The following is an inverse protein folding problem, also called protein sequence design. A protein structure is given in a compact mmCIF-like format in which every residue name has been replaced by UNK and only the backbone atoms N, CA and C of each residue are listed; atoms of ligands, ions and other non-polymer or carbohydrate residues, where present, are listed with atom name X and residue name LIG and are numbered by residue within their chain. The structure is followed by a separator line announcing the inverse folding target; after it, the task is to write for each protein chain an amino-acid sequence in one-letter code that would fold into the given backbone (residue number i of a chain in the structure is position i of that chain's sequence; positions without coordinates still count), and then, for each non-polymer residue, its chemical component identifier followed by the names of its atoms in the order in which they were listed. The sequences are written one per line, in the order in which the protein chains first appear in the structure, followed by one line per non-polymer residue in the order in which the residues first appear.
data_IF_052343386462
#
_entry.id   IF_052343386462
#
_cell.length_a   1.000
_cell.length_b   1.000
_cell.length_c   1.000
_cell.angle_alpha   90.00
_cell.angle_beta   90.00
_cell.angle_gamma   90.00
#
_symmetry.space_group_name_H-M   'P 1'
#
loop_
_entity.id
_entity.type
_entity.pdbx_description
1 polymer ?
#
# COMPACT_ATOMS: atom_id res chain seq x y z
N UNK A 1 -7.97 -11.50 2.34
CA UNK A 1 -9.12 -11.22 2.61
C UNK A 1 -10.04 -12.42 3.65
N UNK A 2 -10.20 -13.27 3.39
CA UNK A 2 -10.83 -14.62 3.96
C UNK A 2 -10.23 -14.04 5.78
N UNK A 3 -8.82 -14.65 5.18
CA UNK A 3 -7.48 -14.65 6.44
C UNK A 3 -7.60 -13.35 7.36
N UNK A 4 -7.90 -12.21 6.99
CA UNK A 4 -7.67 -11.36 7.83
C UNK A 4 -9.35 -11.04 8.81
N UNK A 5 -10.52 -11.59 7.64
CA UNK A 5 -12.00 -11.33 8.68
C UNK A 5 -12.04 -11.92 9.91
N UNK A 6 -11.31 -13.23 9.08
CA UNK A 6 -11.71 -14.52 10.12
C UNK A 6 -11.04 -14.33 11.35
N UNK A 7 -10.29 -13.36 11.80
CA UNK A 7 -9.85 -13.13 13.33
C UNK A 7 -10.65 -12.25 14.02
N UNK A 8 -11.97 -11.92 13.10
CA UNK A 8 -12.86 -11.09 13.97
C UNK A 8 -14.38 -11.81 14.04
N UNK A 9 -15.36 -11.55 15.36
CA UNK A 9 -16.20 -12.54 16.02
C UNK A 9 -17.06 -11.98 14.82
N UNK A 10 -17.75 -12.69 13.77
CA UNK A 10 -18.47 -12.22 12.77
C UNK A 10 -19.84 -11.92 13.30
N UNK A 11 -20.10 -12.19 14.24
CA UNK A 11 -21.34 -11.90 15.48
C UNK A 11 -21.66 -10.56 15.64
N UNK A 12 -20.27 -9.76 15.54
CA UNK A 12 -20.49 -8.35 16.61
C UNK A 12 -20.61 -7.11 15.15
N UNK A 13 -20.56 -6.33 15.52
CA UNK A 13 -20.96 -5.15 14.73
C UNK A 13 -19.19 -4.72 14.45
N UNK A 14 -18.86 -4.74 13.33
CA UNK A 14 -17.46 -4.19 12.61
C UNK A 14 -17.67 -3.20 11.19
N UNK A 15 -16.91 -2.13 11.57
CA UNK A 15 -17.47 -1.34 10.06
C UNK A 15 -15.59 -1.18 9.65
N UNK A 16 -15.13 -1.98 8.67
CA UNK A 16 -13.86 -2.26 8.55
C UNK A 16 -13.42 -1.50 6.43
N UNK A 17 -12.00 -0.91 6.98
CA UNK A 17 -11.54 -0.16 5.60
C UNK A 17 -10.48 0.33 5.89
N UNK A 18 -10.07 1.53 5.41
CA UNK A 18 -8.55 1.82 4.85
C UNK A 18 -8.60 3.39 5.11
N UNK A 19 -7.85 4.26 6.04
CA UNK A 19 -7.98 5.62 5.93
C UNK A 19 -6.93 5.87 4.48
N UNK A 20 -7.02 6.99 4.37
CA UNK A 20 -5.94 7.86 3.03
C UNK A 20 -4.78 8.10 3.67
N UNK A 21 -3.78 7.38 2.90
CA UNK A 21 -2.44 7.62 2.93
C UNK A 21 -1.62 9.13 3.05
N UNK A 22 -2.95 10.18 2.52
CA UNK A 22 -2.42 11.54 2.59
C UNK A 22 -3.59 12.06 3.85
N UNK A 23 -2.56 12.77 5.03
CA UNK A 23 -3.08 13.25 6.13
C UNK A 23 -4.12 14.33 6.04
N UNK A 24 -4.19 15.11 4.83
CA UNK A 24 -4.74 16.31 4.62
C UNK A 24 -6.64 15.69 4.35
N UNK A 25 -6.51 14.30 3.42
CA UNK A 25 -7.57 13.71 3.00
C UNK A 25 -8.43 13.06 4.48
N UNK A 26 -7.52 13.06 5.53
CA UNK A 26 -8.58 12.28 6.10
C UNK A 26 -8.73 13.74 7.64
N UNK A 27 -7.88 14.49 7.10
CA UNK A 27 -8.55 15.75 7.80
C UNK A 27 -9.47 16.67 7.70
N UNK A 28 -9.68 17.22 6.18
CA UNK A 28 -10.85 17.31 5.38
C UNK A 28 -12.17 16.61 5.50
N UNK A 29 -11.85 15.07 5.47
CA UNK A 29 -13.25 14.31 5.65
C UNK A 29 -13.38 13.43 6.88
N UNK A 30 -12.58 12.64 7.20
CA UNK A 30 -12.32 12.36 9.05
C UNK A 30 -11.23 11.36 8.94
N UNK A 31 -11.12 11.09 10.21
CA UNK A 31 -9.67 10.48 11.09
C UNK A 31 -11.12 8.65 11.79
N UNK A 32 -12.10 8.89 10.87
CA UNK A 32 -12.98 7.49 11.59
C UNK A 32 -13.71 7.06 10.34
N UNK A 33 -13.61 7.59 9.22
CA UNK A 33 -13.81 6.98 7.94
C UNK A 33 -12.75 5.89 7.40
N UNK A 34 -13.60 5.22 7.14
CA UNK A 34 -13.27 4.33 5.56
C UNK A 34 -13.26 4.62 4.59
N UNK A 35 -12.19 5.00 3.56
CA UNK A 35 -12.31 6.01 2.33
C UNK A 35 -12.94 4.71 1.12
N UNK A 36 -13.88 5.00 0.68
CA UNK A 36 -14.86 4.12 -0.44
C UNK A 36 -13.60 3.35 -1.33
N UNK A 37 -12.43 4.09 -1.95
CA UNK A 37 -11.76 3.22 -2.73
C UNK A 37 -10.74 2.79 -2.43
N UNK A 38 -10.08 2.72 -0.60
CA UNK A 38 -9.21 1.98 -0.44
C UNK A 38 -10.70 0.07 0.27
N UNK A 39 -12.33 0.75 0.04
CA UNK A 39 -12.98 -0.09 0.22
C UNK A 39 -13.20 -0.64 1.49
N UNK A 40 -14.94 -0.24 1.87
CA UNK A 40 -15.57 -0.67 3.01
C UNK A 40 -16.05 -2.20 2.73
N UNK A 41 -16.01 -2.56 4.10
CA UNK A 41 -16.43 -3.64 4.77
C UNK A 41 -17.33 -4.12 6.15
N UNK A 42 -18.39 -4.25 5.73
CA UNK A 42 -19.62 -4.52 7.44
C UNK A 42 -19.85 -6.04 7.25
N UNK A 43 -19.69 -5.93 8.85
CA UNK A 43 -20.06 -7.23 9.14
C UNK A 43 -21.49 -7.49 9.03
N UNK A 44 -22.01 -8.40 8.87
CA UNK A 44 -23.55 -9.07 8.52
C UNK A 44 -24.67 -7.92 9.92
N UNK A 45 -24.23 -8.53 10.72
CA UNK A 45 -25.23 -7.53 11.66
C UNK A 45 -25.29 -6.48 11.54
N UNK A 46 -24.14 -5.33 11.37
CA UNK A 46 -23.83 -4.39 11.72
C UNK A 46 -24.43 -3.77 9.97
N UNK A 47 -24.92 -4.22 8.59
CA UNK A 47 -25.28 -4.23 7.54
C UNK A 47 -26.59 -4.11 7.97
N UNK A 48 -27.15 -4.96 8.26
CA UNK A 48 -28.34 -5.37 8.44
C UNK A 48 -29.39 -4.01 9.70
N UNK A 49 -28.65 -3.54 10.53
CA UNK A 49 -28.72 -2.64 11.25
C UNK A 49 -28.54 -1.44 10.90
N UNK A 50 -27.87 -1.08 9.71
CA UNK A 50 -27.39 0.28 9.02
C UNK A 50 -28.45 0.22 7.36
N UNK A 51 -29.06 -1.28 7.46
CA UNK A 51 -30.06 -0.89 6.17
C UNK A 51 -31.25 -0.60 6.74
N UNK A 52 -31.61 -0.86 8.33
CA UNK A 52 -32.58 -0.44 9.18
C UNK A 52 -33.06 1.15 9.15
N UNK A 53 -31.76 1.98 9.31
CA UNK A 53 -31.60 3.16 9.56
C UNK A 53 -31.02 4.20 8.64
N UNK A 54 -30.61 3.36 7.09
CA UNK A 54 -30.14 4.37 6.34
C UNK A 54 -31.21 5.46 5.98
N UNK A 55 -32.41 4.97 5.59
CA UNK A 55 -32.70 6.30 5.21
C UNK A 55 -33.42 6.98 5.92
N UNK A 56 -33.49 7.35 7.09
CA UNK A 56 -33.09 8.47 8.25
C UNK A 56 -32.30 8.98 8.44
N UNK A 57 -30.99 8.19 8.67
CA UNK A 57 -29.70 8.67 8.83
C UNK A 57 -29.35 9.96 7.16
N UNK A 58 -29.63 9.37 6.17
CA UNK A 58 -29.46 9.73 4.28
C UNK A 58 -29.99 11.22 4.67
N UNK A 59 -31.42 11.36 5.36
CA UNK A 59 -32.28 12.52 5.81
C UNK A 59 -31.70 13.44 6.79
N UNK A 60 -31.01 12.80 7.50
CA UNK A 60 -30.25 13.60 8.64
C UNK A 60 -28.77 14.31 8.23
N UNK A 61 -28.38 13.76 7.51
CA UNK A 61 -27.07 13.98 6.75
C UNK A 61 -26.66 14.68 5.14
N UNK A 62 -28.32 14.48 5.10
CA UNK A 62 -28.58 15.11 3.38
C UNK A 62 -27.52 16.56 2.73
N UNK A 63 -27.04 17.09 3.78
CA UNK A 63 -26.08 18.13 3.56
C UNK A 63 -24.27 17.75 3.22
N UNK A 64 -24.49 16.31 3.73
CA UNK A 64 -22.71 15.98 3.14
C UNK A 64 -22.42 15.41 1.40
N UNK A 65 -21.47 15.98 1.13
CA UNK A 65 -21.67 15.86 -0.54
C UNK A 65 -20.78 14.12 -0.49
N UNK A 66 -19.93 13.38 0.43
CA UNK A 66 -19.52 12.17 0.26
C UNK A 66 -19.99 11.25 0.84
N UNK A 67 -19.95 10.50 0.04
CA UNK A 67 -20.94 8.79 0.51
C UNK A 67 -20.31 8.07 1.37
N UNK A 68 -19.11 8.25 1.42
CA UNK A 68 -17.86 7.67 2.94
C UNK A 68 -18.27 8.40 3.68
N UNK A 69 -18.32 9.85 3.73
CA UNK A 69 -18.51 10.79 5.28
C UNK A 69 -20.10 10.28 5.67
N UNK A 70 -20.81 10.24 4.80
CA UNK A 70 -22.43 9.71 5.27
C UNK A 70 -22.16 8.60 5.99
N UNK A 71 -21.76 7.38 4.93
CA UNK A 71 -21.68 5.70 5.31
C UNK A 71 -20.87 5.96 6.95
N UNK A 72 -20.06 6.83 7.41
CA UNK A 72 -19.48 6.72 8.81
C UNK A 72 -20.08 7.35 9.52
N UNK A 73 -20.91 8.37 9.56
CA UNK A 73 -21.74 8.91 10.11
C UNK A 73 -22.85 8.11 10.72
N UNK A 74 -24.38 7.51 9.57
CA UNK A 74 -24.77 6.56 9.73
C UNK A 74 -24.80 5.28 10.56
N UNK A 75 -22.95 4.93 10.40
CA UNK A 75 -22.53 3.98 11.46
C UNK A 75 -22.48 4.10 12.61
N UNK A 76 -21.66 5.47 13.26
CA UNK A 76 -21.63 6.19 14.34
C UNK A 76 -23.13 6.34 14.86
N UNK A 77 -24.23 6.62 13.68
CA UNK A 77 -25.55 6.53 14.81
C UNK A 77 -25.73 5.24 14.97
N UNK A 78 -25.30 4.17 14.57
CA UNK A 78 -25.27 2.63 15.44
C UNK A 78 -24.61 2.38 16.35
N UNK A 79 -23.84 3.42 16.35
CA UNK A 79 -22.54 3.34 18.15
C UNK A 79 -21.35 2.60 17.66
N UNK A 80 -20.75 2.53 16.47
CA UNK A 80 -19.79 1.73 15.77
C UNK A 80 -18.88 2.51 15.41
N UNK A 81 -17.60 2.02 15.68
CA UNK A 81 -16.25 3.11 15.11
C UNK A 81 -16.03 2.48 14.03
N UNK A 82 -14.99 2.76 13.52
CA UNK A 82 -14.02 2.08 12.41
C UNK A 82 -13.31 1.31 13.11
N UNK A 83 -12.64 0.55 12.51
CA UNK A 83 -12.31 -0.78 12.42
C UNK A 83 -11.15 -0.87 11.16
N UNK A 84 -9.74 0.21 11.84
CA UNK A 84 -9.46 0.55 10.11
C UNK A 84 -8.51 -1.15 9.91
N UNK A 85 -8.19 -1.60 8.53
CA UNK A 85 -7.40 -2.47 7.94
C UNK A 85 -6.35 -1.99 7.31
N UNK A 86 -5.09 -2.15 7.55
CA UNK A 86 -3.72 -1.63 7.46
C UNK A 86 -3.18 -2.12 6.13
N UNK A 87 -3.74 -2.72 5.28
CA UNK A 87 -3.96 -3.83 3.96
C UNK A 87 -5.04 -2.84 3.12
N UNK A 88 -6.02 -2.12 3.35
CA UNK A 88 -6.75 -1.05 2.85
C UNK A 88 -6.33 0.08 2.29
N UNK A 89 -5.81 0.46 1.18
CA UNK A 89 -5.30 1.74 0.67
C UNK A 89 -6.60 2.16 -0.61
N UNK A 90 -6.65 3.41 -0.34
CA UNK A 90 -7.20 4.47 -0.79
C UNK A 90 -5.78 5.11 -1.91
N UNK A 91 -5.06 5.36 -1.44
CA UNK A 91 -3.84 5.95 -2.65
C UNK A 91 -4.16 6.93 -2.88
N UNK A 92 -4.07 8.32 -1.94
CA UNK A 92 -4.22 9.58 -2.66
C UNK A 92 -2.66 10.22 -2.56
N UNK A 93 -2.26 9.57 -3.33
CA UNK A 93 -0.97 9.82 -3.62
C UNK A 93 -1.02 9.97 -5.31
N UNK A 94 0.25 10.65 -5.89
CA UNK A 94 0.62 11.13 -7.08
C UNK A 94 1.87 10.60 -7.67
N UNK A 95 2.10 10.40 -9.35
CA UNK A 95 3.46 9.60 -9.85
C UNK A 95 3.99 8.31 -9.06
N UNK A 96 5.20 8.70 -9.01
CA UNK A 96 5.58 6.89 -8.96
C UNK A 96 5.78 6.48 -7.75
N UNK A 97 4.64 6.07 -7.41
CA UNK A 97 4.25 4.69 -6.36
C UNK A 97 5.21 3.77 -5.82
N UNK A 98 6.55 3.55 -6.46
CA UNK A 98 7.32 2.93 -6.58
C UNK A 98 7.83 2.38 -5.15
N UNK A 99 8.29 3.43 -4.47
CA UNK A 99 8.67 3.80 -3.09
C UNK A 99 7.83 3.12 -1.91
N UNK A 100 6.62 2.86 -2.04
CA UNK A 100 5.41 2.75 -1.04
C UNK A 100 5.37 1.73 -1.17
N UNK A 101 5.33 1.04 -2.72
CA UNK A 101 4.72 -0.55 -2.97
C UNK A 101 5.76 -1.23 -2.47
N UNK A 102 7.37 -0.78 -2.63
CA UNK A 102 8.37 -1.80 -2.37
C UNK A 102 8.51 -1.97 -0.87
N UNK A 103 8.25 -1.37 0.18
CA UNK A 103 8.51 -1.15 1.42
C UNK A 103 7.02 -1.12 2.18
N UNK A 104 5.93 -2.30 1.47
CA UNK A 104 4.68 -2.51 2.32
C UNK A 104 4.83 -2.59 3.45
N UNK A 105 3.86 -2.08 4.13
CA UNK A 105 3.80 -2.98 5.58
C UNK A 105 3.64 -4.11 5.63
N UNK A 106 3.96 -5.06 6.77
CA UNK A 106 3.91 -6.39 7.16
C UNK A 106 2.37 -6.93 7.13
N UNK A 107 1.49 -5.87 7.28
CA UNK A 107 -0.07 -6.31 7.04
C UNK A 107 0.06 -6.47 5.89
N UNK A 108 -0.93 -7.43 5.51
CA UNK A 108 -1.78 -8.44 4.79
C UNK A 108 -1.80 -7.54 3.74
N UNK A 109 -1.77 -7.05 2.13
CA UNK A 109 -2.55 -6.48 1.39
C UNK A 109 -4.60 -6.76 0.78
N UNK A 110 -4.72 -5.99 0.85
CA UNK A 110 -6.85 -6.25 0.85
C UNK A 110 -6.81 -5.46 -0.39
N UNK A 111 -6.18 -3.98 -0.92
CA UNK A 111 -6.72 -3.44 -2.00
C UNK A 111 -6.22 -2.17 -1.99
N UNK A 112 -5.48 -1.76 -3.27
CA UNK A 112 -5.44 -0.82 -4.03
C UNK A 112 -5.86 0.04 -5.10
N UNK A 113 -5.66 1.01 -4.60
CA UNK A 113 -6.99 2.13 -5.50
C UNK A 113 -5.94 3.55 -5.96
N UNK A 114 -6.62 4.40 -6.80
CA UNK A 114 -6.12 5.39 -7.72
C UNK A 114 -4.74 5.21 -8.39
N UNK A 115 -4.98 3.91 -9.13
CA UNK A 115 -4.19 3.34 -10.40
C UNK A 115 -4.16 4.59 -11.30
N UNK A 116 -5.19 5.21 -11.46
CA UNK A 116 -5.83 6.28 -12.76
C UNK A 116 -4.72 7.61 -12.33
N UNK A 117 -4.53 7.95 -11.03
CA UNK A 117 -3.54 9.10 -11.02
C UNK A 117 -2.04 9.18 -10.66
N UNK A 118 -1.53 7.77 -10.69
CA UNK A 118 -0.36 7.57 -9.96
C UNK A 118 0.43 7.44 -11.89
N UNK A 119 1.75 6.79 -11.81
CA UNK A 119 2.53 6.35 -12.95
C UNK A 119 2.55 5.09 -12.86
N UNK A 120 2.06 4.23 -14.20
CA UNK A 120 2.47 2.85 -14.03
C UNK A 120 3.07 2.30 -12.96
N UNK A 121 2.74 1.21 -12.37
CA UNK A 121 3.31 0.85 -11.27
C UNK A 121 4.32 -0.05 -11.36
N UNK A 122 4.78 -0.33 -13.33
CA UNK A 122 5.80 -1.41 -13.71
C UNK A 122 6.17 -0.85 -14.45
N UNK A 123 7.25 -0.48 -14.89
CA UNK A 123 8.03 0.24 -15.64
C UNK A 123 8.10 -0.42 -17.60
N UNK A 124 7.27 0.24 -18.05
CA UNK A 124 7.32 -0.26 -19.89
C UNK A 124 5.64 -1.43 -19.81
N UNK A 125 5.14 -1.06 -19.00
CA UNK A 125 3.69 -1.16 -19.08
C UNK A 125 2.31 0.26 -18.84
N UNK A 126 1.37 0.13 -19.42
CA UNK A 126 0.47 1.67 -19.21
C UNK A 126 -0.41 1.08 -17.81
N UNK A 127 -1.39 1.21 -16.83
CA UNK A 127 -1.77 1.50 -16.23
C UNK A 127 -2.67 0.07 -16.05
N UNK A 128 -3.11 -0.39 -16.97
CA UNK A 128 -4.26 -1.56 -16.54
C UNK A 128 -3.28 -2.45 -16.84
N UNK A 129 -2.33 -3.00 -17.90
CA UNK A 129 -1.23 -3.69 -18.10
C UNK A 129 -1.03 -4.21 -16.35
N UNK A 130 0.09 -3.15 -16.03
CA UNK A 130 0.56 -3.11 -14.85
C UNK A 130 0.07 -4.05 -14.13
N UNK A 131 -1.48 -3.60 -13.74
CA UNK A 131 -2.48 -3.81 -12.59
C UNK A 131 -2.68 -5.48 -13.05
N UNK A 132 -2.51 -5.55 -14.21
CA UNK A 132 -2.85 -7.42 -14.61
C UNK A 132 -1.47 -8.20 -14.34
N UNK A 133 -0.50 -6.94 -13.95
CA UNK A 133 0.80 -8.06 -14.19
C UNK A 133 1.07 -8.38 -12.57
N UNK A 134 0.78 -7.29 -12.04
CA UNK A 134 0.69 -7.72 -10.66
C UNK A 134 0.00 -8.83 -10.08
N UNK A 135 -1.35 -8.55 -10.38
CA UNK A 135 -2.21 -9.64 -10.08
C UNK A 135 -1.68 -11.01 -10.32
N UNK A 136 -1.29 -11.24 -11.61
CA UNK A 136 0.16 -12.71 -11.63
C UNK A 136 1.06 -13.12 -10.85
N UNK A 137 1.36 -12.21 -9.63
CA UNK A 137 2.12 -12.60 -9.04
C UNK A 137 0.81 -13.09 -7.87
N UNK A 138 -0.09 -12.27 -7.47
CA UNK A 138 -1.19 -13.03 -6.64
C UNK A 138 -1.76 -14.50 -6.72
N UNK A 139 -1.31 -14.42 -7.90
CA UNK A 139 -2.28 -16.51 -8.32
C UNK A 139 -1.04 -17.06 -8.04
N UNK A 140 0.23 -16.87 -7.43
CA UNK A 140 1.04 -17.67 -7.06
C UNK A 140 1.07 -17.98 -5.62
N UNK A 141 0.87 -16.60 -5.06
CA UNK A 141 0.76 -16.69 -3.31
C UNK A 141 0.24 -15.22 -3.02
N UNK A 142 -0.91 -14.87 -2.81
CA UNK A 142 -1.78 -13.58 -2.03
C UNK A 142 -1.20 -13.06 -1.15
N UNK A 143 -1.09 -14.18 0.06
CA UNK A 143 -0.55 -14.22 1.30
C UNK A 143 0.75 -13.40 1.02
N UNK A 144 1.69 -13.19 0.52
CA UNK A 144 2.88 -12.51 0.47
C UNK A 144 3.07 -11.13 -0.41
N UNK A 145 1.59 -10.87 -1.32
CA UNK A 145 1.83 -9.83 -2.24
C UNK A 145 2.42 -8.65 -1.40
N UNK A 146 3.20 -7.82 -2.11
CA UNK A 146 4.05 -6.55 -1.32
C UNK A 146 4.88 -7.11 -0.26
N UNK A 147 4.90 -8.13 0.68
CA UNK A 147 5.67 -8.40 2.04
C UNK A 147 6.89 -8.20 1.57
N UNK A 148 7.50 -7.21 2.05
CA UNK A 148 9.06 -6.50 2.10
C UNK A 148 9.83 -7.96 2.80
N UNK A 149 10.74 -8.43 2.13
CA UNK A 149 11.63 -8.91 2.74
C UNK A 149 13.41 -8.63 3.15
N UNK A 150 13.59 -8.24 3.92
CA UNK A 150 15.36 -7.83 4.12
C UNK A 150 16.03 -8.70 4.41
N UNK A 151 17.06 -9.09 3.37
CA UNK A 151 18.28 -10.14 3.97
C UNK A 151 19.68 -9.37 3.53
N UNK A 152 20.65 -9.88 3.80
CA UNK A 152 22.14 -9.50 4.27
C UNK A 152 22.85 -10.73 3.20
N UNK A 153 23.56 -10.02 2.39
CA UNK A 153 25.41 -10.65 2.24
C UNK A 153 26.15 -10.36 2.52
N UNK A 154 26.65 -10.22 3.86
CA UNK A 154 27.66 -10.01 4.18
C UNK A 154 28.85 -10.06 4.12
N UNK A 155 28.91 -10.79 2.97
CA UNK A 155 31.00 -10.74 2.64
C UNK A 155 30.75 -9.83 1.25
N UNK A 156 29.98 -9.11 0.76
CA UNK A 156 29.92 -8.13 -0.17
C UNK A 156 29.99 -6.79 0.64
N UNK A 157 29.19 -6.70 1.32
CA UNK A 157 28.36 -5.30 1.84
C UNK A 157 27.23 -5.09 1.08
N UNK A 158 26.22 -6.00 1.24
CA UNK A 158 24.86 -5.94 0.20
C UNK A 158 24.09 -6.10 1.27
N UNK A 159 22.93 -5.49 1.16
CA UNK A 159 21.19 -5.64 1.67
C UNK A 159 20.80 -5.45 0.88
N UNK A 160 20.03 -6.48 0.72
CA UNK A 160 18.36 -6.85 -0.73
C UNK A 160 17.39 -6.43 -0.18
N UNK A 161 16.24 -5.65 -0.30
CA UNK A 161 15.09 -5.66 -0.02
C UNK A 161 14.25 -5.80 -1.02
N UNK A 162 13.37 -7.35 -0.70
CA UNK A 162 12.46 -7.55 -1.67
C UNK A 162 11.11 -7.71 -1.66
N UNK A 163 10.13 -6.75 -2.67
CA UNK A 163 8.56 -6.59 -2.43
C UNK A 163 8.29 -8.03 -3.49
N UNK A 164 7.49 -8.87 -2.38
CA UNK A 164 6.80 -9.93 -3.57
C UNK A 164 6.43 -9.40 -4.09
N UNK A 165 5.88 -10.12 -5.90
CA UNK A 165 5.66 -9.81 -6.69
C UNK A 165 5.85 -8.47 -7.54
N UNK A 166 6.86 -7.79 -6.57
CA UNK A 166 6.49 -6.37 -7.39
C UNK A 166 7.79 -5.85 -7.78
N UNK A 167 9.24 -5.71 -6.66
CA UNK A 167 10.47 -5.04 -6.62
C UNK A 167 11.54 -6.13 -5.95
N UNK A 168 12.53 -5.38 -6.44
CA UNK A 168 13.85 -5.91 -5.74
C UNK A 168 15.00 -4.87 -5.53
N UNK A 169 15.37 -4.68 -4.51
CA UNK A 169 16.42 -3.25 -4.20
C UNK A 169 17.70 -4.06 -3.81
N UNK A 170 18.66 -3.76 -4.02
CA UNK A 170 20.35 -4.14 -3.85
C UNK A 170 20.82 -2.75 -3.55
N UNK A 171 21.22 -3.04 -2.29
CA UNK A 171 21.89 -1.87 -2.00
C UNK A 171 23.43 -2.24 -1.76
N UNK A 172 24.66 -2.05 -2.17
CA UNK A 172 26.02 -1.86 -1.91
C UNK A 172 26.40 -1.62 -0.72
N UNK A 173 25.49 -1.26 0.32
CA UNK A 173 25.53 -1.06 1.60
C UNK A 173 24.97 -1.95 2.60
N UNK A 174 25.64 -2.47 3.70
CA UNK A 174 24.64 -2.96 4.82
C UNK A 174 23.79 -1.97 5.77
N UNK A 175 22.44 -1.89 5.09
CA UNK A 175 21.38 -1.02 5.62
C UNK A 175 20.32 -1.33 7.13
N UNK A 176 20.63 -0.27 7.48
CA UNK A 176 19.40 -1.03 9.03
C UNK A 176 18.18 -1.17 8.36
N UNK A 177 17.31 -2.72 8.78
CA UNK A 177 16.05 -2.32 8.65
C UNK A 177 14.90 -1.57 8.64
N UNK A 178 15.11 -0.83 10.01
CA UNK A 178 14.53 0.27 10.46
C UNK A 178 14.75 1.32 9.32
N UNK A 179 15.37 1.76 8.40
CA UNK A 179 16.05 2.50 7.43
C UNK A 179 15.17 2.18 6.56
N UNK A 180 15.40 0.72 6.10
CA UNK A 180 14.70 0.05 4.79
C UNK A 180 13.45 -0.32 4.65
N UNK A 181 12.82 -0.11 5.54
CA UNK A 181 11.39 -0.60 6.34
C UNK A 181 10.16 1.14 5.80
N UNK A 182 11.10 2.05 5.75
CA UNK A 182 10.69 3.31 5.58
C UNK A 182 11.14 3.19 3.67
N UNK A 183 9.16 3.73 3.36
CA UNK A 183 9.26 3.97 1.58
C UNK A 183 10.42 5.08 1.38
N UNK A 184 11.62 4.96 -0.12
CA UNK A 184 11.95 5.86 -0.75
C UNK A 184 10.40 7.44 -0.88
N UNK A 185 10.56 8.24 -0.77
CA UNK A 185 9.32 9.14 -1.29
C UNK A 185 9.65 9.49 -3.13
N UNK A 186 9.00 8.40 -3.68
CA UNK A 186 8.94 8.42 -5.09
C UNK A 186 7.80 9.40 -5.16
N UNK A 187 6.84 9.27 -4.37
CA UNK A 187 5.44 9.87 -4.60
C UNK A 187 5.45 11.19 -4.20
N UNK A 188 4.47 12.15 -4.26
CA UNK A 188 3.84 13.11 -4.25
C UNK A 188 2.58 13.06 -3.50
N UNK A 189 2.06 14.21 -2.94
CA UNK A 189 1.09 14.26 -1.79
C UNK A 189 -0.26 14.91 -2.84
N UNK A 190 -0.97 14.25 -2.78
CA UNK A 190 -2.63 14.59 -3.44
C UNK A 190 -2.68 15.39 -4.32
N UNK A 191 -2.84 17.00 -3.40
CA UNK A 191 -2.74 18.38 -3.82
C UNK A 191 -1.39 19.05 -3.26
N UNK A 192 -1.67 20.49 -3.94
CA UNK A 192 -0.54 21.39 -3.59
C UNK A 192 -0.13 21.41 -2.70
N UNK A 193 -0.13 21.14 -1.36
CA UNK A 193 0.18 21.30 0.24
C UNK A 193 1.97 21.32 -0.11
N UNK A 194 2.56 22.30 0.43
CA UNK A 194 3.85 22.59 0.46
C UNK A 194 4.24 22.34 1.80
N UNK A 195 3.71 22.69 3.00
CA UNK A 195 3.91 22.07 4.03
C UNK A 195 3.81 20.37 4.74
N UNK A 196 4.70 19.93 5.56
CA UNK A 196 4.53 18.96 6.08
C UNK A 196 3.69 19.15 7.42
N UNK A 197 3.10 17.86 7.50
CA UNK A 197 3.02 16.42 7.58
C UNK A 197 2.65 16.38 6.23
N UNK A 198 2.89 15.00 5.39
CA UNK A 198 1.94 15.08 4.27
C UNK A 198 1.26 13.38 4.37
N UNK A 199 2.23 12.67 5.07
CA UNK A 199 1.49 11.28 5.20
C UNK A 199 1.38 10.64 6.60
N UNK A 200 0.62 9.57 6.56
CA UNK A 200 0.37 8.82 8.17
C UNK A 200 1.37 7.92 8.09
N UNK A 201 2.21 8.09 7.55
CA UNK A 201 3.33 6.89 7.89
C UNK A 201 5.01 7.65 7.30
N UNK A 202 5.86 7.31 8.15
CA UNK A 202 7.69 7.92 7.79
C UNK A 202 7.71 7.67 6.47
N UNK A 203 8.28 8.65 5.69
CA UNK A 203 9.34 8.27 4.79
C UNK A 203 10.71 8.50 4.79
N UNK A 204 11.22 8.56 3.80
CA UNK A 204 13.04 8.72 3.45
C UNK A 204 13.05 9.35 2.63
N UNK A 205 13.60 10.57 1.84
CA UNK A 205 14.10 11.16 1.47
C UNK A 205 15.31 10.37 0.34
N UNK A 206 15.46 10.83 -0.95
CA UNK A 206 15.86 10.18 -2.09
C UNK A 206 17.26 10.68 -1.49
N UNK A 207 18.42 9.86 -1.75
CA UNK A 207 19.63 10.14 -1.54
C UNK A 207 20.55 9.92 -2.71
N UNK A 208 21.71 10.90 -3.03
CA UNK A 208 22.04 10.57 -4.11
C UNK A 208 23.77 9.98 -3.60
N UNK A 209 24.05 9.79 -2.75
CA UNK A 209 24.78 8.75 -2.05
C UNK A 209 24.46 7.39 -3.00
N UNK A 210 25.66 7.05 -3.88
CA UNK A 210 25.80 5.72 -4.28
C UNK A 210 25.21 4.70 -3.63
N UNK A 211 25.66 4.78 -2.34
CA UNK A 211 25.71 3.63 -1.47
C UNK A 211 24.33 3.39 -0.30
N UNK A 212 23.50 4.53 -0.75
CA UNK A 212 22.35 4.87 0.25
C UNK A 212 21.08 3.88 -0.88
N UNK A 213 21.01 4.35 -2.29
CA UNK A 213 20.58 4.33 -3.00
C UNK A 213 20.32 2.94 -3.52
N UNK A 214 19.26 2.53 -4.04
CA UNK A 214 19.11 0.95 -4.60
C UNK A 214 19.39 1.23 -6.32
N UNK A 215 19.78 -0.36 -5.94
CA UNK A 215 19.70 -0.68 -7.34
C UNK A 215 18.08 -1.17 -7.82
N UNK A 216 17.67 -0.17 -8.80
CA UNK A 216 15.77 -1.15 -8.42
C UNK A 216 15.60 -2.28 -9.31
N UNK A 217 15.32 -2.93 -9.16
CA UNK A 217 14.45 -3.97 -10.18
C UNK A 217 12.97 -4.28 -10.42
N UNK A 218 12.44 -4.45 -11.14
CA UNK A 218 11.00 -5.04 -10.95
C UNK A 218 10.73 -6.17 -11.57
N UNK A 219 9.55 -6.69 -11.15
CA UNK A 219 8.98 -7.92 -11.23
C UNK A 219 8.16 -8.49 -12.77
N UNK A 220 9.30 -9.73 -13.44
CA UNK A 220 9.25 -9.64 -14.85
C UNK A 220 8.16 -11.05 -15.14
N UNK A 221 8.40 -11.75 -14.42
CA UNK A 221 7.56 -12.87 -14.52
C UNK A 221 7.58 -14.12 -13.13
N UNK A 222 7.17 -14.87 -13.02
CA UNK A 222 7.00 -15.74 -12.18
C UNK A 222 6.61 -17.23 -12.87
N UNK A 223 7.29 -19.01 -11.97
CA UNK A 223 6.83 -19.77 -13.00
C UNK A 223 7.47 -20.66 -11.47
N UNK A 224 6.52 -21.83 -11.78
CA UNK A 224 6.66 -23.17 -10.64
C UNK A 224 7.57 -23.96 -11.46
N UNK A 225 8.49 -24.14 -10.52
CA UNK A 225 9.96 -25.08 -11.01
C UNK A 225 9.60 -26.79 -10.84
N UNK A 226 9.94 -27.61 -11.76
CA UNK A 226 9.99 -28.76 -11.44
C UNK A 226 9.75 -29.84 -10.11
N UNK A 227 10.12 -29.18 -8.84
CA UNK A 227 10.15 -29.47 -7.69
C UNK A 227 9.41 -28.58 -6.50
N UNK A 228 8.51 -28.00 -7.14
CA UNK A 228 7.82 -27.34 -6.62
C UNK A 228 7.91 -26.12 -5.93
N UNK A 229 8.89 -25.47 -6.58
CA UNK A 229 9.50 -24.27 -5.87
C UNK A 229 8.74 -23.23 -6.97
N UNK A 230 8.86 -21.85 -6.48
CA UNK A 230 8.28 -20.41 -6.84
C UNK A 230 10.00 -19.84 -7.54
N UNK A 231 9.86 -19.78 -8.76
CA UNK A 231 10.98 -19.18 -8.98
C UNK A 231 10.32 -17.37 -9.82
N UNK A 232 11.12 -16.50 -8.79
CA UNK A 232 10.38 -15.08 -9.55
C UNK A 232 11.84 -14.24 -10.20
N UNK A 233 11.56 -13.51 -11.38
CA UNK A 233 12.65 -12.78 -12.20
C UNK A 233 12.37 -11.50 -12.11
N UNK A 234 13.19 -10.70 -11.85
CA UNK A 234 13.25 -9.02 -11.86
C UNK A 234 14.44 -9.02 -12.95
N UNK A 235 13.80 -7.69 -13.50
CA UNK A 235 14.89 -7.01 -14.27
C UNK A 235 14.98 -5.35 -14.34
N UNK A 236 15.83 -5.12 -14.52
CA UNK A 236 16.74 -3.43 -14.26
C UNK A 236 15.83 -2.87 -15.14
N UNK A 237 15.26 -1.55 -14.67
CA UNK A 237 14.22 -1.10 -15.01
C UNK A 237 15.09 -0.06 -16.27
N UNK A 238 15.72 0.60 -15.28
CA UNK A 238 16.62 1.71 -15.89
C UNK A 238 17.98 1.80 -14.98
N UNK A 239 19.34 2.17 -16.20
CA UNK A 239 20.37 2.95 -15.33
C UNK A 239 19.48 3.66 -13.83
N UNK A 240 20.97 3.60 -12.93
CA UNK A 240 20.85 4.27 -11.84
C UNK A 240 20.87 6.03 -12.23
N UNK A 241 21.63 6.00 -13.20
CA UNK A 241 21.69 7.29 -13.55
C UNK A 241 23.48 7.90 -12.30
N UNK A 242 23.29 6.89 -11.28
CA UNK A 242 24.34 7.53 -10.30
C UNK A 242 25.50 6.69 -10.15
N UNK A 243 26.85 7.05 -10.16
CA UNK A 243 27.85 6.00 -10.26
C UNK A 243 27.96 5.13 -8.62
N UNK A 244 29.38 4.11 -8.82
CA UNK A 244 29.31 3.24 -7.65
C UNK A 244 29.67 3.66 -6.49
N UNK A 245 29.31 2.42 -5.81
CA UNK A 245 29.84 3.24 -4.15
C UNK A 245 31.25 2.72 -4.04
N UNK A 246 31.79 3.55 -3.75
CA UNK A 246 33.59 3.39 -3.37
C UNK A 246 33.61 3.92 -2.13
N UNK A 247 32.44 3.72 -1.07
CA UNK A 247 32.63 3.40 0.54
C UNK A 247 31.69 2.72 1.00
N UNK A 248 31.65 1.15 0.43
CA UNK A 248 30.60 0.54 1.40
C UNK A 248 31.22 0.54 3.06
N UNK A 249 29.95 1.06 3.77
CA UNK A 249 30.23 0.51 5.23
C UNK A 249 30.02 -0.59 5.76
#
# INVERSE_FOLDING_TARGET
MVDILAQYDHTKYYYFGGHSEFIMANYFFSFHQAFGGAGIILSYPLARAFANNVISCLKRYAFFRSADRTTMSCTADIGVNLSPLMGSHQIDLRGDLSGFLSSHPKSLLISLHHFDTVDPIFPSMDRAQSGYHLLNAAKYDQSRMLQQTICYKRSNNWTFSISWGYSAHIYENIMPRSLIQNPIETFKPWGNITLPPHYIFDTRNFSWDPCETPHKYFFQSIEKTPQNKILTKYIRAWPRGIGVCLYPG
#
